data_IF_831306484324
#
_entry.id   IF_831306484324
#
_cell.length_a   1.000
_cell.length_b   1.000
_cell.length_c   1.000
_cell.angle_alpha   90.00
_cell.angle_beta   90.00
_cell.angle_gamma   90.00
#
_symmetry.space_group_name_H-M   'P 1'
#
loop_
_entity.id
_entity.type
_entity.pdbx_description
1 polymer ?
#
# COMPACT_ATOMS: atom_id res chain seq x y z
N UNK A 1 4.98 -23.33 -5.47
CA UNK A 1 3.93 -22.95 -6.02
C UNK A 1 3.10 -24.32 -5.65
N UNK A 2 1.41 -23.82 -6.38
CA UNK A 2 0.47 -24.83 -6.07
C UNK A 2 0.58 -25.65 -7.03
N UNK A 3 0.46 -27.23 -6.19
CA UNK A 3 0.16 -28.45 -7.40
C UNK A 3 -1.76 -28.87 -7.44
N UNK A 4 -1.90 -29.32 -8.46
CA UNK A 4 -3.46 -29.84 -8.62
C UNK A 4 -3.61 -30.82 -7.94
N UNK A 5 -2.94 -31.66 -7.47
CA UNK A 5 -3.08 -33.07 -6.89
C UNK A 5 -3.40 -32.99 -5.27
N UNK A 6 -2.65 -31.50 -4.85
CA UNK A 6 -2.98 -31.46 -3.61
C UNK A 6 -4.15 -30.25 -3.44
N UNK A 7 -4.66 -30.12 -4.72
CA UNK A 7 -6.04 -29.19 -4.59
C UNK A 7 -7.18 -29.85 -4.79
N UNK A 8 -8.26 -29.55 -4.33
CA UNK A 8 -8.92 -28.28 -3.19
C UNK A 8 -10.51 -28.79 -3.01
N UNK A 9 -11.01 -28.26 -1.74
CA UNK A 9 -12.40 -28.28 -2.02
C UNK A 9 -12.87 -27.70 -2.54
N UNK A 10 -14.36 -27.48 -2.81
CA UNK A 10 -15.38 -26.32 -4.36
C UNK A 10 -14.91 -25.12 -3.02
N UNK A 11 -15.01 -24.14 -3.52
CA UNK A 11 -15.33 -22.89 -3.42
C UNK A 11 -16.24 -22.65 -3.30
N UNK A 12 -18.05 -22.89 -3.20
CA UNK A 12 -18.79 -22.96 -2.15
C UNK A 12 -18.66 -23.56 -0.99
N UNK A 13 -18.18 -24.42 -0.74
CA UNK A 13 -17.66 -25.24 0.70
C UNK A 13 -16.89 -23.92 1.32
N UNK A 14 -16.11 -23.36 0.93
CA UNK A 14 -15.33 -22.40 1.62
C UNK A 14 -15.61 -21.02 1.81
N UNK A 15 -16.60 -20.76 0.80
CA UNK A 15 -17.94 -18.88 1.03
C UNK A 15 -18.58 -19.64 2.09
N UNK A 16 -19.11 -20.70 2.39
CA UNK A 16 -19.99 -21.09 3.61
C UNK A 16 -19.55 -20.98 4.66
N UNK A 17 -18.30 -20.53 5.01
CA UNK A 17 -17.48 -20.32 6.41
C UNK A 17 -17.88 -18.33 6.69
N UNK A 18 -18.14 -17.95 5.11
CA UNK A 18 -18.66 -16.03 5.65
C UNK A 18 -19.83 -16.28 5.77
N UNK A 19 -20.08 -15.09 6.73
CA UNK A 19 -21.81 -14.41 7.25
C UNK A 19 -22.29 -14.20 6.04
N UNK A 20 -21.77 -13.51 4.73
CA UNK A 20 -22.64 -13.05 3.71
C UNK A 20 -21.57 -13.12 2.57
N UNK A 21 -21.56 -14.35 2.31
CA UNK A 21 -20.62 -15.03 0.89
C UNK A 21 -20.93 -14.16 -0.15
N UNK A 22 -21.83 -13.51 -0.34
CA UNK A 22 -21.82 -12.45 -1.56
C UNK A 22 -21.10 -10.93 -1.67
N UNK A 23 -21.06 -10.82 0.12
CA UNK A 23 -19.76 -9.83 0.65
C UNK A 23 -18.47 -9.88 0.38
N UNK A 24 -18.13 -11.00 -0.47
CA UNK A 24 -16.65 -11.40 -0.03
C UNK A 24 -16.05 -10.76 -1.14
N UNK A 25 -15.01 -9.66 -0.96
CA UNK A 25 -14.36 -8.83 -2.06
C UNK A 25 -12.93 -9.49 -2.35
N UNK A 26 -12.66 -10.65 -1.78
CA UNK A 26 -11.55 -10.78 -1.83
C UNK A 26 -11.51 -12.42 -1.68
N UNK A 27 -10.99 -13.49 -2.68
CA UNK A 27 -10.88 -14.44 -2.19
C UNK A 27 -9.18 -14.98 -3.32
N UNK A 28 -8.37 -15.74 -2.17
CA UNK A 28 -7.50 -16.08 -2.81
C UNK A 28 -6.89 -17.68 -2.16
N UNK A 29 -6.19 -18.49 -3.51
CA UNK A 29 -5.92 -19.67 -2.67
C UNK A 29 -4.38 -19.48 -3.02
N UNK A 30 -3.69 -19.67 -1.86
CA UNK A 30 -2.26 -19.30 -1.76
C UNK A 30 -1.61 -20.45 -0.83
N UNK A 31 0.04 -21.12 -1.52
CA UNK A 31 0.33 -21.51 -0.69
C UNK A 31 1.24 -21.01 0.69
N UNK A 32 0.74 -21.72 1.99
CA UNK A 32 1.91 -21.41 3.26
C UNK A 32 2.36 -22.19 4.03
N UNK A 33 4.17 -22.42 3.81
CA UNK A 33 4.65 -23.34 3.77
C UNK A 33 4.09 -24.62 3.66
N UNK A 34 4.49 -24.65 2.51
CA UNK A 34 4.20 -25.34 1.00
C UNK A 34 2.51 -26.38 1.16
N UNK A 35 1.27 -25.73 2.10
CA UNK A 35 0.18 -25.92 1.81
C UNK A 35 -0.70 -25.05 1.32
N UNK A 36 -1.73 -25.54 0.94
CA UNK A 36 -2.88 -24.92 0.08
C UNK A 36 -3.51 -24.46 1.09
N UNK A 37 -3.87 -22.88 1.07
CA UNK A 37 -5.38 -22.34 2.19
C UNK A 37 -5.80 -21.17 1.14
N UNK A 38 -7.41 -21.40 1.26
CA UNK A 38 -7.87 -20.27 0.96
C UNK A 38 -8.07 -19.02 1.65
N UNK A 39 -7.87 -17.97 1.76
CA UNK A 39 -8.14 -17.08 2.14
C UNK A 39 -8.81 -15.81 1.85
N UNK A 40 -9.64 -15.32 2.51
CA UNK A 40 -11.45 -14.64 2.19
C UNK A 40 -11.48 -13.32 2.94
N UNK A 41 -11.79 -12.10 2.43
CA UNK A 41 -12.41 -10.80 3.02
C UNK A 41 -13.03 -10.18 2.89
N UNK A 42 -14.44 -10.35 3.69
CA UNK A 42 -15.79 -9.78 3.29
C UNK A 42 -15.32 -7.95 4.19
N UNK A 43 -15.68 -7.46 2.73
CA UNK A 43 -14.95 -5.45 2.86
C UNK A 43 -14.02 -5.58 3.37
N UNK A 44 -14.11 -4.62 4.19
CA UNK A 44 -12.56 -3.87 5.36
C UNK A 44 -12.73 -4.86 6.34
N UNK A 45 -12.72 -6.39 6.95
CA UNK A 45 -13.11 -6.80 7.68
C UNK A 45 -11.75 -7.73 7.80
N UNK A 46 -11.46 -8.66 8.27
CA UNK A 46 -10.08 -9.29 8.64
C UNK A 46 -10.32 -10.92 7.88
N UNK A 47 -9.45 -11.30 7.97
CA UNK A 47 -9.12 -12.58 6.37
C UNK A 47 -9.78 -13.62 7.57
N UNK A 48 -10.32 -14.30 6.81
CA UNK A 48 -10.90 -15.84 7.00
C UNK A 48 -9.69 -16.71 6.53
N UNK A 49 -9.29 -17.73 7.03
CA UNK A 49 -8.44 -18.66 6.16
C UNK A 49 -9.34 -19.82 6.23
N UNK A 50 -9.38 -21.00 5.42
CA UNK A 50 -9.69 -22.05 5.12
C UNK A 50 -8.66 -22.73 4.61
N UNK A 51 -8.14 -24.04 5.08
CA UNK A 51 -7.19 -24.92 4.72
C UNK A 51 -8.14 -25.39 3.26
N UNK A 52 -7.29 -25.87 2.16
CA UNK A 52 -7.79 -25.74 0.87
C UNK A 52 -8.30 -27.33 0.70
N UNK A 53 -7.47 -28.58 1.70
CA UNK A 53 -7.56 -29.86 1.56
C UNK A 53 -8.90 -30.40 2.28
N UNK A 54 -8.70 -29.83 3.77
CA UNK A 54 -9.81 -30.15 4.54
C UNK A 54 -11.18 -29.55 4.61
N UNK A 55 -11.14 -27.97 4.05
CA UNK A 55 -12.23 -27.11 4.24
C UNK A 55 -12.68 -26.89 5.45
N UNK A 56 -11.60 -26.97 6.56
CA UNK A 56 -11.90 -26.19 8.07
C UNK A 56 -11.24 -25.01 7.81
N UNK A 57 -12.07 -23.79 8.75
CA UNK A 57 -11.02 -23.10 9.29
C UNK A 57 -9.64 -23.29 9.89
N UNK A 58 -8.69 -22.55 9.41
CA UNK A 58 -6.90 -22.71 10.21
C UNK A 58 -7.07 -21.79 11.28
N UNK A 59 -6.80 -22.87 11.96
CA UNK A 59 -6.75 -22.05 13.43
C UNK A 59 -5.50 -20.93 13.60
N UNK A 60 -6.13 -19.54 14.44
CA UNK A 60 -5.44 -18.81 14.66
C UNK A 60 -4.37 -18.84 14.91
N UNK A 61 -2.82 -17.76 14.40
CA UNK A 61 -1.37 -18.24 14.49
C UNK A 61 -1.17 -18.33 16.11
N UNK A 62 -0.43 -19.02 16.33
CA UNK A 62 0.18 -19.37 17.86
C UNK A 62 1.98 -19.11 17.78
N UNK A 63 3.05 -19.15 18.54
CA UNK A 63 4.02 -18.94 18.47
C UNK A 63 4.90 -19.48 18.08
N UNK A 64 4.59 -21.01 18.23
CA UNK A 64 5.19 -22.33 17.54
C UNK A 64 5.28 -22.12 15.62
N UNK A 65 4.39 -21.49 15.29
CA UNK A 65 4.10 -21.04 13.80
C UNK A 65 4.18 -19.91 13.29
N UNK A 66 4.28 -18.57 14.41
CA UNK A 66 5.04 -17.90 13.98
C UNK A 66 6.55 -17.59 13.78
N UNK A 67 6.98 -18.44 15.10
CA UNK A 67 8.74 -18.69 14.87
C UNK A 67 8.98 -19.58 13.32
N UNK A 68 8.01 -20.28 13.03
CA UNK A 68 8.49 -21.29 11.62
C UNK A 68 8.09 -20.21 10.52
N UNK A 69 7.34 -19.73 10.54
CA UNK A 69 7.22 -18.90 9.18
C UNK A 69 8.37 -17.65 9.23
N UNK A 70 8.88 -16.81 10.38
CA UNK A 70 9.98 -16.03 10.46
C UNK A 70 11.11 -16.53 10.03
N UNK A 71 11.05 -17.91 10.55
CA UNK A 71 12.28 -19.01 10.00
C UNK A 71 12.33 -19.21 8.31
N UNK A 72 11.45 -19.41 7.89
CA UNK A 72 10.97 -19.66 6.44
C UNK A 72 11.26 -18.23 5.94
N UNK A 73 10.96 -17.37 6.02
CA UNK A 73 11.08 -15.71 5.65
C UNK A 73 13.00 -15.83 5.57
N UNK A 74 13.46 -15.84 7.08
CA UNK A 74 15.16 -15.41 7.17
C UNK A 74 15.34 -17.01 7.44
N UNK A 75 15.44 -17.74 6.39
CA UNK A 75 16.39 -19.20 6.73
C UNK A 75 17.29 -19.10 7.68
N UNK A 76 18.61 -18.71 7.88
CA UNK A 76 19.68 -18.40 8.40
C UNK A 76 20.10 -17.97 9.54
N UNK A 77 18.90 -17.48 10.40
CA UNK A 77 18.66 -16.80 11.52
C UNK A 77 17.84 -17.06 12.83
N UNK A 78 18.17 -17.03 13.87
CA UNK A 78 17.69 -17.48 14.99
C UNK A 78 16.59 -16.52 15.21
N UNK A 79 15.04 -16.74 15.62
CA UNK A 79 14.20 -16.41 15.43
C UNK A 79 13.78 -16.29 16.99
N UNK A 80 13.30 -15.04 17.76
CA UNK A 80 12.68 -15.13 19.24
C UNK A 80 11.84 -14.41 18.50
N UNK A 81 10.39 -15.32 19.43
CA UNK A 81 9.15 -14.18 19.36
C UNK A 81 9.04 -13.33 20.52
N UNK A 82 8.29 -12.26 20.38
CA UNK A 82 8.41 -10.90 21.13
C UNK A 82 6.80 -10.60 21.55
N UNK A 83 5.89 -11.55 21.32
CA UNK A 83 4.53 -11.14 21.41
C UNK A 83 3.60 -10.82 19.95
N UNK A 84 2.60 -10.69 20.77
CA UNK A 84 1.01 -9.90 19.85
C UNK A 84 0.93 -8.21 19.88
N UNK A 85 0.88 -7.38 18.73
CA UNK A 85 0.69 -6.16 18.80
C UNK A 85 -0.74 -5.87 18.26
N UNK A 86 -1.08 -4.96 18.69
CA UNK A 86 -2.55 -4.11 17.36
C UNK A 86 -1.67 -3.14 16.85
N UNK A 87 -0.88 -2.69 16.60
CA UNK A 87 -0.08 -1.12 16.37
C UNK A 87 0.92 -1.39 17.20
N UNK A 88 1.97 -0.49 17.00
CA UNK A 88 3.26 -0.05 17.07
C UNK A 88 3.89 1.30 16.68
N UNK A 89 4.96 1.92 17.16
CA UNK A 89 5.87 3.19 16.44
C UNK A 89 5.81 2.33 14.81
N UNK A 90 6.33 1.30 14.41
CA UNK A 90 6.46 1.21 13.07
C UNK A 90 5.39 0.57 12.22
N UNK A 91 4.12 0.18 12.75
CA UNK A 91 3.21 -0.52 12.01
C UNK A 91 1.81 0.65 12.03
N UNK A 92 2.04 1.72 11.78
CA UNK A 92 0.79 2.81 11.41
C UNK A 92 0.18 3.00 10.13
N UNK A 93 0.34 2.31 8.90
CA UNK A 93 -0.14 1.52 7.57
C UNK A 93 -1.09 1.14 7.51
N UNK A 94 -2.31 1.42 6.99
CA UNK A 94 -3.62 1.01 6.78
C UNK A 94 -3.55 -0.06 6.65
N UNK A 95 -2.81 -0.44 5.03
CA UNK A 95 -2.58 -1.85 4.59
C UNK A 95 -2.68 -3.04 5.68
N UNK A 96 -1.65 -2.88 6.98
CA UNK A 96 -2.05 -3.63 7.80
C UNK A 96 -3.42 -4.10 8.52
N UNK A 97 -4.34 -3.46 8.83
CA UNK A 97 -5.45 -3.27 9.43
C UNK A 97 -5.99 -4.59 9.04
N UNK A 98 -6.15 -5.31 8.32
CA UNK A 98 -6.80 -6.39 7.76
C UNK A 98 -6.11 -7.87 8.46
N UNK A 99 -5.06 -7.25 8.52
CA UNK A 99 -3.89 -8.52 9.19
C UNK A 99 -3.74 -8.62 10.91
N UNK A 100 -3.82 -7.36 11.50
CA UNK A 100 -4.16 -6.85 13.02
C UNK A 100 -5.30 -8.65 13.75
N UNK A 101 -4.56 -9.08 14.83
CA UNK A 101 -3.94 -8.41 15.57
C UNK A 101 -1.99 -9.55 14.97
N UNK A 102 -0.72 -8.47 14.62
CA UNK A 102 0.30 -8.70 14.39
C UNK A 102 1.30 -9.77 15.57
N UNK A 103 2.02 -10.37 14.91
CA UNK A 103 2.65 -11.57 15.66
C UNK A 103 4.13 -10.90 15.39
N UNK A 104 4.94 -10.70 16.76
CA UNK A 104 6.15 -9.85 16.25
C UNK A 104 7.10 -10.75 16.71
N UNK A 105 8.23 -10.84 15.61
CA UNK A 105 9.48 -11.80 15.59
C UNK A 105 10.83 -11.26 15.40
N UNK A 106 11.80 -11.48 16.65
CA UNK A 106 12.88 -10.63 16.64
C UNK A 106 13.67 -11.53 15.80
N UNK A 107 14.45 -11.29 14.54
CA UNK A 107 15.25 -12.00 14.11
C UNK A 107 16.98 -11.93 14.43
N UNK A 108 17.71 -12.47 14.80
CA UNK A 108 19.32 -12.40 14.68
C UNK A 108 19.65 -12.48 13.60
N UNK A 109 19.79 -11.90 12.54
CA UNK A 109 20.45 -11.68 11.27
C UNK A 109 21.25 -10.31 11.18
N UNK A 110 22.00 -10.18 10.35
CA UNK A 110 22.98 -9.02 10.34
C UNK A 110 22.19 -7.55 10.37
N UNK A 111 20.85 -7.46 9.71
CA UNK A 111 20.08 -6.64 10.18
C UNK A 111 19.59 -5.93 11.24
N UNK A 112 19.24 -7.20 12.11
CA UNK A 112 18.22 -7.15 13.28
C UNK A 112 16.81 -7.13 13.11
N UNK A 113 16.35 -7.42 12.20
CA UNK A 113 15.09 -7.37 11.30
C UNK A 113 13.92 -7.71 12.50
N UNK A 114 13.39 -7.20 12.83
CA UNK A 114 11.53 -7.13 12.73
C UNK A 114 10.58 -7.59 11.97
N UNK A 115 10.24 -8.92 12.20
CA UNK A 115 9.20 -8.91 11.45
C UNK A 115 7.76 -9.30 11.69
N UNK A 116 6.90 -8.68 11.27
CA UNK A 116 5.15 -8.70 11.24
C UNK A 116 4.70 -10.01 10.96
N UNK A 117 3.99 -10.59 11.50
CA UNK A 117 2.99 -11.74 10.71
C UNK A 117 1.71 -11.75 11.02
N UNK A 118 0.94 -11.51 10.24
CA UNK A 118 -0.56 -11.70 10.32
C UNK A 118 -0.81 -12.94 11.18
N UNK A 119 -1.85 -12.85 12.15
CA UNK A 119 -2.49 -13.80 13.23
C UNK A 119 -3.67 -14.45 12.21
N UNK A 120 -4.17 -13.70 11.41
CA UNK A 120 -5.02 -14.11 10.69
C UNK A 120 -4.64 -15.21 9.27
N UNK A 121 -3.01 -14.85 8.82
CA UNK A 121 -2.86 -15.34 7.90
C UNK A 121 -1.87 -16.05 7.87
N UNK A 122 -0.87 -16.03 8.67
CA UNK A 122 0.53 -16.46 8.89
C UNK A 122 1.76 -16.09 7.90
N UNK A 123 1.43 -14.91 7.24
CA UNK A 123 1.98 -14.61 6.26
C UNK A 123 2.84 -13.34 7.25
N UNK A 124 4.19 -13.27 6.10
CA UNK A 124 5.01 -11.58 6.97
C UNK A 124 4.56 -10.59 5.81
N UNK A 125 4.13 -9.99 7.05
CA UNK A 125 3.00 -8.43 6.19
C UNK A 125 3.85 -7.37 6.21
N UNK A 126 5.00 -7.43 7.11
CA UNK A 126 6.22 -6.30 7.11
C UNK A 126 7.37 -6.93 7.78
N UNK A 127 8.50 -6.14 7.03
CA UNK A 127 9.63 -6.57 7.98
C UNK A 127 10.50 -5.25 7.83
N UNK A 128 11.20 -4.79 9.21
CA UNK A 128 11.08 -3.76 9.38
C UNK A 128 12.80 -4.52 10.13
N UNK A 129 13.90 -4.18 9.78
CA UNK A 129 15.37 -3.72 9.51
C UNK A 129 15.76 -2.83 10.54
N UNK A 130 16.86 -2.86 11.18
CA UNK A 130 17.24 -2.07 12.40
C UNK A 130 17.58 -0.43 11.23
N UNK A 131 18.59 -0.42 10.70
CA UNK A 131 18.46 0.45 9.88
C UNK A 131 17.49 1.23 9.64
N UNK A 132 16.37 0.77 8.86
CA UNK A 132 15.33 1.36 8.52
C UNK A 132 14.14 2.15 10.19
N UNK A 133 14.06 0.75 10.60
CA UNK A 133 13.32 1.65 11.93
C UNK A 133 14.31 3.11 12.55
N UNK A 134 15.70 2.68 12.62
CA UNK A 134 16.20 4.38 13.07
C UNK A 134 15.44 5.19 12.26
N UNK A 135 15.87 5.18 11.06
CA UNK A 135 15.42 6.79 9.87
C UNK A 135 13.99 6.70 10.14
N UNK A 136 12.84 5.76 10.08
CA UNK A 136 11.71 5.68 10.18
C UNK A 136 11.13 6.58 11.91
N UNK A 137 12.16 6.36 12.96
CA UNK A 137 11.99 6.77 13.83
C UNK A 137 12.38 8.60 13.91
N UNK A 138 13.72 8.78 13.31
CA UNK A 138 13.52 10.20 13.01
C UNK A 138 12.81 10.80 11.92
N UNK A 139 12.78 10.43 10.75
CA UNK A 139 11.89 10.50 9.44
C UNK A 139 10.12 10.74 9.77
N UNK A 140 9.91 9.77 10.86
CA UNK A 140 8.31 9.54 11.00
C UNK A 140 8.06 10.21 12.43
N UNK A 141 8.56 9.12 13.46
CA UNK A 141 7.98 8.94 14.62
C UNK A 141 8.60 10.76 15.43
N UNK A 142 9.37 11.17 15.45
CA UNK A 142 9.65 12.33 15.70
C UNK A 142 8.95 13.31 15.24
N UNK A 143 9.22 13.49 13.48
CA UNK A 143 8.86 14.45 12.84
C UNK A 143 7.88 14.61 12.66
N UNK A 144 6.69 13.84 12.46
CA UNK A 144 5.44 13.75 12.19
C UNK A 144 4.87 13.85 13.90
N UNK A 145 5.71 14.22 15.34
CA UNK A 145 4.52 14.04 16.08
C UNK A 145 4.31 12.81 16.68
N UNK A 146 4.24 11.56 16.34
CA UNK A 146 3.65 10.63 16.41
C UNK A 146 3.42 9.87 18.08
N UNK A 147 4.14 10.30 18.51
CA UNK A 147 4.28 9.71 20.56
C UNK A 147 2.83 10.85 20.95
N UNK A 148 1.84 11.61 19.89
CA UNK A 148 0.37 12.32 19.95
C UNK A 148 -0.17 11.68 19.85
N UNK A 149 -0.28 10.43 19.14
CA UNK A 149 -0.96 9.75 18.08
C UNK A 149 -1.50 8.81 18.68
N UNK A 150 -2.85 8.54 18.55
CA UNK A 150 -3.49 7.12 19.55
C UNK A 150 -4.43 6.20 18.71
N UNK A 151 -4.42 6.97 17.42
CA UNK A 151 -5.62 6.14 16.60
C UNK A 151 -4.39 6.52 15.31
N UNK A 152 -4.94 5.30 14.73
CA UNK A 152 -4.08 5.58 12.67
C UNK A 152 -4.91 6.65 12.30
N UNK A 153 -5.98 7.13 12.47
CA UNK A 153 -6.83 8.17 12.01
C UNK A 153 -6.95 9.00 13.78
N UNK A 154 -6.46 9.76 13.94
CA UNK A 154 -6.55 10.89 15.01
C UNK A 154 -6.44 12.45 14.67
N UNK A 155 -7.91 13.10 14.81
CA UNK A 155 -8.02 14.70 14.30
C UNK A 155 -7.36 15.57 15.22
N UNK A 156 -7.23 14.77 16.98
CA UNK A 156 -6.13 15.85 17.34
C UNK A 156 -4.83 15.92 17.59
N UNK A 157 -4.44 14.09 16.85
CA UNK A 157 -3.35 14.61 16.50
C UNK A 157 -2.81 15.42 15.28
N UNK A 158 -3.63 15.08 14.13
CA UNK A 158 -3.95 16.45 13.05
C UNK A 158 -3.72 17.71 13.05
N UNK A 159 -4.51 18.36 14.66
CA UNK A 159 -4.55 19.68 15.05
C UNK A 159 -3.44 19.81 15.18
N UNK A 160 -2.87 19.14 16.21
CA UNK A 160 -1.61 19.71 17.07
C UNK A 160 -0.35 19.35 16.02
N UNK A 161 -0.04 19.09 14.88
CA UNK A 161 0.79 19.13 14.07
C UNK A 161 0.31 20.44 12.55
N UNK A 162 -0.65 20.41 12.53
CA UNK A 162 -1.35 21.66 11.83
C UNK A 162 -1.17 23.26 12.35
N UNK A 163 -1.23 23.37 14.03
CA UNK A 163 -1.80 24.22 14.45
C UNK A 163 0.44 24.54 15.07
N UNK A 164 1.15 23.55 15.23
CA UNK A 164 2.48 24.20 15.58
C UNK A 164 3.12 24.70 14.24
N UNK A 165 2.86 23.42 13.32
CA UNK A 165 3.56 23.73 11.73
C UNK A 165 2.76 25.47 11.22
N UNK A 166 1.88 25.70 11.81
CA UNK A 166 1.14 27.27 11.32
C UNK A 166 2.10 28.36 12.20
N UNK A 167 2.17 28.28 13.62
CA UNK A 167 2.83 28.26 14.46
C UNK A 167 4.32 28.99 13.69
N UNK A 168 4.79 28.05 13.72
CA UNK A 168 6.48 27.54 12.90
C UNK A 168 6.47 28.18 11.82
N UNK A 169 5.61 28.01 10.12
CA UNK A 169 5.31 29.30 9.78
C UNK A 169 5.63 30.36 10.06
N UNK A 170 4.55 31.06 10.76
CA UNK A 170 4.55 32.52 10.82
C UNK A 170 5.41 32.97 12.29
N UNK A 171 6.35 31.99 12.40
CA UNK A 171 7.91 32.42 13.40
C UNK A 171 8.53 32.71 12.20
N UNK A 172 9.05 32.02 11.17
CA UNK A 172 9.81 31.88 10.25
C UNK A 172 9.29 33.19 9.48
N UNK A 173 8.23 33.39 8.74
CA UNK A 173 8.46 34.85 8.24
C UNK A 173 8.54 35.97 9.14
N UNK A 174 8.07 35.92 9.95
CA UNK A 174 8.16 37.54 11.33
C UNK A 174 9.72 37.45 11.37
N UNK A 175 10.30 36.58 11.45
CA UNK A 175 11.66 36.18 12.34
C UNK A 175 12.69 36.50 10.81
N UNK A 176 12.33 35.97 9.87
CA UNK A 176 13.69 36.36 8.32
C UNK A 176 13.27 37.93 8.50
N UNK A 177 11.82 38.26 7.80
CA UNK A 177 11.69 40.02 8.49
C UNK A 177 12.28 40.72 9.15
N UNK A 178 12.31 40.86 10.53
CA UNK A 178 13.03 41.02 11.33
C UNK A 178 14.39 40.76 10.82
N UNK A 179 15.08 39.81 11.01
CA UNK A 179 16.25 39.63 10.74
C UNK A 179 16.79 40.36 9.14
N UNK A 180 16.08 40.52 8.35
CA UNK A 180 16.27 41.49 6.91
C UNK A 180 16.31 43.08 7.30
N UNK A 181 15.44 43.39 8.09
CA UNK A 181 15.37 44.72 9.14
C UNK A 181 16.79 44.95 9.61
N UNK A 182 17.28 43.89 10.27
CA UNK A 182 18.54 44.33 11.25
C UNK A 182 19.72 44.06 10.27
N UNK A 183 19.95 43.40 9.49
CA UNK A 183 20.89 43.18 8.44
C UNK A 183 21.37 44.77 7.77
N UNK A 184 22.35 45.26 7.74
CA UNK A 184 23.25 45.87 7.41
C UNK A 184 23.92 45.72 5.63
N UNK A 185 23.03 45.84 4.81
CA UNK A 185 23.33 45.38 3.44
C UNK A 185 24.24 46.51 3.30
N UNK A 186 24.27 47.23 3.33
CA UNK A 186 25.44 49.02 3.11
C UNK A 186 25.93 49.10 4.56
N UNK A 187 27.55 49.26 4.50
CA UNK A 187 28.17 49.57 5.93
C UNK A 187 27.94 48.46 6.97
N UNK A 188 28.35 48.89 8.06
CA UNK A 188 28.64 47.74 8.75
C UNK A 188 28.23 48.76 10.15
N UNK A 189 27.70 47.61 11.55
CA UNK A 189 27.69 48.43 12.87
C UNK A 189 29.19 49.06 13.41
N UNK A 190 29.05 49.31 14.71
CA UNK A 190 30.40 49.62 15.60
C UNK A 190 31.26 48.90 15.87
N UNK A 191 30.65 47.68 15.85
CA UNK A 191 31.63 46.20 15.92
C UNK A 191 31.61 45.90 15.21
N UNK A 192 31.90 46.55 13.84
CA UNK A 192 32.82 45.93 12.38
C UNK A 192 32.01 45.02 11.69
N UNK A 193 30.52 44.44 12.68
CA UNK A 193 29.91 43.38 11.57
C UNK A 193 28.11 44.08 11.49
N UNK A 194 28.34 42.89 10.30
CA UNK A 194 27.04 43.40 9.82
C UNK A 194 25.42 43.48 10.37
N UNK A 195 25.22 42.35 11.58
CA UNK A 195 24.65 41.82 12.49
C UNK A 195 25.11 42.85 13.57
N UNK A 196 23.77 43.57 14.46
CA UNK A 196 23.55 44.15 15.76
C UNK A 196 23.94 43.50 16.83
N UNK A 197 23.96 41.88 16.59
CA UNK A 197 24.07 41.56 17.63
C UNK A 197 25.35 40.92 18.40
N UNK A 198 26.30 41.24 19.47
CA UNK A 198 27.43 40.75 19.81
C UNK A 198 27.64 39.27 20.71
N UNK A 199 26.84 38.98 21.16
CA UNK A 199 26.45 37.96 22.13
C UNK A 199 26.48 36.73 20.81
N UNK A 200 26.98 35.94 21.28
CA UNK A 200 27.47 34.61 20.15
C UNK A 200 26.53 33.97 19.68
N UNK A 201 25.37 33.41 20.46
CA UNK A 201 24.15 32.79 20.33
C UNK A 201 23.29 33.57 18.73
N UNK A 202 23.19 35.17 19.61
CA UNK A 202 21.94 35.68 18.98
C UNK A 202 23.63 35.96 17.25
N UNK A 203 24.67 36.29 17.39
CA UNK A 203 25.25 36.46 16.09
C UNK A 203 25.00 35.14 15.06
N UNK A 204 25.60 34.12 15.52
CA UNK A 204 24.98 33.28 14.55
C UNK A 204 23.65 32.53 14.53
N UNK A 205 22.50 33.37 15.43
CA UNK A 205 21.57 32.64 14.85
C UNK A 205 21.01 33.90 14.14
N UNK A 206 21.64 34.96 14.16
CA UNK A 206 20.88 35.74 13.29
C UNK A 206 21.52 34.91 11.27
N UNK A 207 22.35 34.89 11.52
CA UNK A 207 23.59 34.99 10.29
C UNK A 207 22.82 33.62 9.38
N UNK A 208 22.71 32.87 10.15
CA UNK A 208 22.55 31.37 9.67
C UNK A 208 21.06 31.07 9.69
N UNK A 209 20.09 31.94 10.82
CA UNK A 209 18.53 32.17 10.32
C UNK A 209 18.24 32.93 8.87
N UNK A 210 19.19 33.61 8.32
CA UNK A 210 18.96 34.39 7.33
C UNK A 210 19.37 33.35 6.38
N UNK A 211 20.28 33.10 6.51
CA UNK A 211 21.17 32.10 5.28
C UNK A 211 19.99 31.11 5.15
N UNK A 212 19.52 30.27 5.76
CA UNK A 212 18.70 29.12 5.65
C UNK A 212 17.29 29.63 5.49
N UNK A 213 16.50 30.92 5.81
CA UNK A 213 15.91 31.62 6.35
C UNK A 213 14.42 30.90 4.87
N UNK A 214 14.65 30.70 3.48
CA UNK A 214 13.80 30.00 2.34
C UNK A 214 13.80 29.04 2.78
N UNK A 215 14.98 28.08 2.79
CA UNK A 215 14.54 26.54 3.09
C UNK A 215 13.92 26.48 4.33
N UNK A 216 14.23 26.70 5.50
CA UNK A 216 13.20 26.48 6.74
C UNK A 216 12.05 27.02 6.36
N UNK A 217 11.22 27.86 5.33
CA UNK A 217 10.22 28.41 5.74
C UNK A 217 9.48 27.91 4.63
N UNK A 218 10.50 27.24 3.46
CA UNK A 218 9.77 26.18 2.57
C UNK A 218 9.01 24.52 3.36
N UNK A 219 10.14 24.33 3.83
CA UNK A 219 9.78 23.17 4.44
C UNK A 219 8.72 23.35 5.43
N UNK A 220 8.66 23.78 6.28
CA UNK A 220 8.05 24.06 7.90
C UNK A 220 6.43 24.31 6.78
N UNK A 221 6.35 25.02 5.47
CA UNK A 221 5.10 25.58 5.02
C UNK A 221 4.34 23.64 3.82
N UNK A 222 5.67 23.54 3.60
CA UNK A 222 5.02 22.92 2.58
C UNK A 222 4.68 21.46 3.19
N UNK A 223 5.09 20.88 4.95
CA UNK A 223 4.84 20.01 6.07
C UNK A 223 3.51 20.54 6.30
N UNK A 224 3.39 22.25 6.59
CA UNK A 224 1.58 22.28 6.61
C UNK A 224 1.15 21.86 5.36
N UNK A 225 1.35 22.05 4.42
CA UNK A 225 0.41 22.12 3.09
C UNK A 225 0.04 20.84 3.27
N UNK A 226 0.82 19.73 3.60
CA UNK A 226 1.04 17.94 3.11
C UNK A 226 0.07 17.63 4.15
N UNK A 227 -0.33 18.16 5.21
CA UNK A 227 -1.61 17.99 6.36
C UNK A 227 -2.86 18.66 6.03
N UNK A 228 -2.85 18.94 4.40
CA UNK A 228 -4.11 19.44 3.74
C UNK A 228 -5.00 20.48 5.12
N UNK A 229 -4.50 21.59 5.58
CA UNK A 229 -5.52 22.21 6.01
C UNK A 229 -6.59 22.70 5.66
N UNK A 230 -7.88 22.19 5.83
CA UNK A 230 -8.91 23.00 5.72
C UNK A 230 -9.42 22.24 4.16
N UNK A 231 -8.95 21.27 3.99
CA UNK A 231 -8.80 20.38 2.41
C UNK A 231 -9.21 21.15 1.45
N UNK A 232 -7.81 22.45 1.18
CA UNK A 232 -7.42 22.86 0.39
C UNK A 232 -7.05 22.38 -1.39
N UNK A 233 -6.56 20.92 -1.08
CA UNK A 233 -6.02 20.10 -2.07
C UNK A 233 -6.97 19.13 -2.15
N UNK A 234 -7.94 19.25 -1.34
CA UNK A 234 -8.89 17.76 -2.17
C UNK A 234 -9.17 17.74 -3.43
N UNK A 235 -9.28 16.64 -3.91
CA UNK A 235 -9.41 16.30 -5.49
C UNK A 235 -10.35 16.94 -5.30
N UNK A 236 -11.45 17.56 -6.52
CA UNK A 236 -12.63 18.14 -6.68
C UNK A 236 -13.00 17.12 -7.94
N UNK A 237 -12.54 16.43 -8.86
CA UNK A 237 -12.99 15.37 -9.49
C UNK A 237 -13.60 14.63 -8.73
N UNK A 238 -14.71 13.79 -9.89
CA UNK A 238 -15.65 12.59 -9.62
C UNK A 238 -14.53 11.19 -9.24
N UNK A 239 -14.62 10.70 -8.06
CA UNK A 239 -14.00 10.06 -7.63
C UNK A 239 -14.28 8.70 -8.53
N UNK A 240 -13.02 8.22 -9.11
CA UNK A 240 -13.25 6.69 -10.31
C UNK A 240 -14.05 5.31 -9.44
N UNK A 241 -15.28 5.02 -10.02
CA UNK A 241 -16.18 3.88 -8.81
C UNK A 241 -15.42 2.75 -8.89
N UNK A 242 -14.21 2.10 -8.63
CA UNK A 242 -14.00 0.42 -8.43
C UNK A 242 -15.13 -0.52 -8.42
N UNK A 243 -16.03 -0.11 -7.83
CA UNK A 243 -17.26 -0.80 -7.47
C UNK A 243 -17.92 -1.19 -8.96
N UNK A 244 -18.45 -0.13 -9.63
CA UNK A 244 -18.91 -0.30 -10.72
C UNK A 244 -18.36 -0.63 -11.88
N UNK A 245 -16.66 -0.72 -11.67
CA UNK A 245 -16.36 -1.29 -13.10
C UNK A 245 -15.61 -2.67 -12.68
N UNK A 246 -15.89 -3.56 -11.60
CA UNK A 246 -16.13 -4.63 -11.09
C UNK A 246 -17.35 -4.98 -11.30
N UNK A 247 -18.49 -4.51 -11.28
CA UNK A 247 -19.63 -4.81 -11.48
C UNK A 247 -19.89 -6.02 -10.61
N UNK A 248 -19.41 -6.77 -9.96
CA UNK A 248 -19.98 -7.61 -9.28
C UNK A 248 -18.61 -7.90 -8.05
N UNK A 249 -18.92 -8.95 -7.14
CA UNK A 249 -18.00 -9.08 -5.89
C UNK A 249 -17.84 -10.14 -6.61
N UNK A 250 -16.34 -11.03 -6.36
CA UNK A 250 -16.20 -12.46 -6.42
C UNK A 250 -16.72 -13.77 -5.71
N UNK A 251 -17.17 -13.23 -4.48
CA UNK A 251 -18.28 -13.84 -3.96
C UNK A 251 -19.31 -14.29 -4.11
N UNK A 252 -20.28 -13.32 -4.89
CA UNK A 252 -21.56 -13.21 -5.78
C UNK A 252 -21.69 -14.44 -6.77
N UNK A 253 -20.40 -13.54 -7.49
CA UNK A 253 -20.29 -14.47 -8.70
C UNK A 253 -18.52 -14.90 -9.43
N UNK A 254 -18.62 -15.65 -9.56
CA UNK A 254 -17.42 -16.51 -9.48
C UNK A 254 -17.06 -17.74 -10.79
N UNK A 255 -16.02 -17.55 -11.51
CA UNK A 255 -15.88 -18.89 -12.68
C UNK A 255 -16.56 -20.22 -11.70
N UNK A 256 -16.95 -21.06 -12.63
CA UNK A 256 -17.63 -22.51 -12.46
C UNK A 256 -16.40 -23.31 -12.76
N UNK A 257 -15.26 -23.35 -11.96
CA UNK A 257 -14.19 -23.87 -12.10
C UNK A 257 -13.49 -24.21 -11.35
N UNK A 258 -12.72 -25.87 -11.23
CA UNK A 258 -11.92 -26.08 -9.52
C UNK A 258 -11.30 -25.52 -9.67
N UNK A 259 -9.96 -25.52 -8.90
CA UNK A 259 -8.88 -25.00 -8.58
C UNK A 259 -7.73 -26.23 -9.47
N UNK A 260 -8.18 -27.07 -9.25
CA UNK A 260 -7.37 -27.93 -9.38
C UNK A 260 -7.52 -28.16 -11.30
N UNK A 261 -8.47 -28.07 -11.73
CA UNK A 261 -8.79 -27.64 -13.18
C UNK A 261 -8.07 -26.30 -13.53
N UNK A 262 -8.16 -25.26 -12.69
CA UNK A 262 -7.57 -23.74 -13.31
C UNK A 262 -6.04 -24.07 -13.21
N UNK A 263 -5.51 -24.79 -12.39
CA UNK A 263 -3.77 -25.58 -11.72
C UNK A 263 -3.40 -26.01 -13.03
N UNK A 264 -4.42 -27.26 -13.23
CA UNK A 264 -4.09 -27.95 -14.67
C UNK A 264 -3.91 -26.80 -15.85
N UNK A 265 -4.85 -25.91 -16.47
CA UNK A 265 -4.77 -25.45 -17.44
C UNK A 265 -3.34 -24.71 -17.22
N UNK A 266 -3.41 -23.92 -16.56
CA UNK A 266 -2.19 -23.17 -15.64
C UNK A 266 -0.25 -23.92 -16.21
N UNK A 267 -0.31 -24.92 -15.75
CA UNK A 267 0.40 -26.04 -16.22
C UNK A 267 0.70 -26.52 -17.99
N UNK A 268 -0.43 -26.49 -18.23
CA UNK A 268 -0.33 -26.70 -19.68
C UNK A 268 0.10 -25.71 -20.73
N UNK A 269 -0.12 -24.08 -19.60
CA UNK A 269 0.63 -23.27 -20.29
C UNK A 269 1.76 -22.67 -19.78
N UNK A 270 2.74 -23.89 -18.92
CA UNK A 270 3.97 -23.71 -18.63
C UNK A 270 4.14 -22.85 -17.46
N UNK A 271 2.78 -22.19 -16.84
CA UNK A 271 2.92 -21.16 -15.41
C UNK A 271 2.75 -22.14 -13.95
N UNK A 272 3.59 -21.86 -13.50
CA UNK A 272 3.53 -22.45 -11.93
C UNK A 272 3.38 -21.53 -11.09
N UNK A 273 1.91 -21.45 -11.05
CA UNK A 273 1.34 -20.32 -10.23
C UNK A 273 1.52 -20.75 -8.75
N UNK A 274 1.97 -19.66 -8.01
CA UNK A 274 1.92 -19.87 -6.26
C UNK A 274 0.85 -19.04 -5.98
N UNK A 275 -0.06 -18.34 -6.58
CA UNK A 275 -1.27 -17.69 -5.97
C UNK A 275 -2.53 -17.64 -7.07
N UNK A 276 -3.97 -18.19 -6.68
CA UNK A 276 -4.80 -18.01 -7.41
C UNK A 276 -5.91 -16.82 -6.74
N UNK A 277 -6.39 -15.55 -7.35
CA UNK A 277 -6.98 -14.98 -6.57
C UNK A 277 -8.41 -14.92 -7.78
N UNK A 278 -9.48 -15.11 -7.20
CA UNK A 278 -10.83 -14.73 -7.71
C UNK A 278 -10.98 -13.78 -8.21
N UNK A 279 -11.30 -12.93 -9.13
CA UNK A 279 -11.52 -11.32 -9.40
C UNK A 279 -12.98 -11.69 -10.50
N UNK A 280 -13.31 -10.49 -10.86
CA UNK A 280 -14.52 -9.50 -11.49
C UNK A 280 -14.31 -8.62 -12.09
N UNK A 281 -14.42 -8.34 -13.34
CA UNK A 281 -14.15 -7.50 -14.62
C UNK A 281 -15.46 -7.48 -15.35
N UNK A 282 -16.22 -6.11 -15.22
CA UNK A 282 -16.94 -5.55 -16.20
C UNK A 282 -18.72 -6.29 -15.93
N UNK A 283 -18.56 -6.97 -14.62
CA UNK A 283 -19.81 -8.32 -14.35
C UNK A 283 -19.14 -9.76 -14.54
N UNK A 284 -17.95 -9.97 -15.72
CA UNK A 284 -16.82 -11.21 -16.36
C UNK A 284 -16.42 -11.76 -14.80
N UNK A 285 -16.45 -12.69 -14.62
CA UNK A 285 -15.66 -13.62 -13.18
C UNK A 285 -14.74 -14.14 -13.85
N UNK A 286 -13.12 -13.89 -13.72
CA UNK A 286 -11.96 -14.55 -14.09
C UNK A 286 -11.00 -15.25 -12.76
N UNK A 287 -10.22 -15.67 -13.16
CA UNK A 287 -8.97 -15.64 -11.98
C UNK A 287 -7.44 -15.06 -13.12
N UNK A 288 -6.77 -15.08 -11.44
CA UNK A 288 -5.92 -14.08 -12.07
C UNK A 288 -4.83 -14.59 -11.17
N UNK A 289 -3.73 -15.81 -11.78
CA UNK A 289 -2.84 -16.43 -10.85
C UNK A 289 -1.25 -15.52 -11.22
N UNK A 290 -0.41 -16.01 -10.02
CA UNK A 290 0.82 -15.40 -9.96
C UNK A 290 1.18 -16.08 -9.34
N UNK A 291 3.02 -16.37 -10.38
CA UNK A 291 4.13 -17.12 -9.94
C UNK A 291 5.07 -16.64 -8.95
N UNK A 292 6.04 -17.12 -8.93
CA UNK A 292 7.10 -16.86 -7.57
C UNK A 292 7.80 -15.18 -8.79
N UNK A 293 7.87 -15.19 -9.42
CA UNK A 293 8.64 -13.94 -9.30
C UNK A 293 7.40 -12.85 -10.40
N UNK A 294 6.30 -13.03 -10.00
CA UNK A 294 5.17 -11.78 -10.05
C UNK A 294 4.64 -11.37 -11.45
N UNK A 295 5.04 -12.85 -12.26
CA UNK A 295 4.08 -12.57 -13.32
C UNK A 295 3.06 -13.30 -13.06
N UNK A 296 2.19 -12.56 -14.17
CA UNK A 296 0.42 -13.29 -14.38
C UNK A 296 0.46 -13.78 -15.05
N UNK A 297 -1.28 -14.33 -14.96
CA UNK A 297 -2.01 -14.85 -16.46
C UNK A 297 -3.44 -14.77 -15.64
N UNK A 298 -4.36 -14.60 -17.03
CA UNK A 298 -5.40 -14.93 -16.59
C UNK A 298 -6.27 -15.95 -17.58
N UNK A 299 -7.36 -16.99 -16.12
CA UNK A 299 -7.90 -17.35 -16.76
C UNK A 299 -9.28 -17.10 -16.63
N UNK A 300 -9.75 -16.96 -18.09
CA UNK A 300 -11.06 -16.41 -18.43
C UNK A 300 -12.34 -17.06 -19.21
N UNK A 301 -13.64 -17.00 -19.12
CA UNK A 301 -14.13 -17.78 -19.95
C UNK A 301 -15.11 -17.46 -21.19
N UNK A 302 -14.55 -18.03 -22.66
CA UNK A 302 -14.88 -17.50 -23.67
C UNK A 302 -15.28 -19.05 -24.34
N UNK A 303 -17.26 -18.37 -24.92
CA UNK A 303 -17.90 -19.33 -25.73
C UNK A 303 -17.62 -21.07 -25.03
N UNK A 304 -17.90 -20.83 -23.32
CA UNK A 304 -17.83 -21.88 -22.64
C UNK A 304 -16.77 -22.55 -22.29
N UNK A 305 -16.10 -21.96 -23.45
CA UNK A 305 -14.47 -22.80 -22.64
C UNK A 305 -12.98 -21.89 -21.90
N UNK A 306 -12.58 -22.69 -20.84
CA UNK A 306 -11.47 -21.63 -20.33
C UNK A 306 -10.51 -21.22 -21.09
N UNK A 307 -10.11 -20.16 -20.79
CA UNK A 307 -8.89 -19.58 -21.76
C UNK A 307 -7.32 -19.07 -20.88
N UNK A 308 -6.46 -19.26 -20.20
CA UNK A 308 -4.94 -18.66 -20.50
C UNK A 308 -4.88 -17.83 -21.67
N UNK A 309 -4.82 -16.55 -20.83
CA UNK A 309 -4.28 -15.13 -20.99
C UNK A 309 -2.96 -14.72 -20.52
N UNK A 310 -2.58 -14.22 -21.04
CA UNK A 310 -1.52 -12.74 -20.55
C UNK A 310 -1.95 -11.89 -19.79
N UNK A 311 -3.11 -11.12 -21.23
CA UNK A 311 -3.59 -9.78 -20.59
C UNK A 311 -4.68 -9.50 -20.95
N UNK A 312 -5.33 -8.76 -20.65
CA UNK A 312 -6.72 -8.03 -21.29
C UNK A 312 -6.45 -7.29 -22.87
N UNK A 313 -7.51 -7.70 -23.17
CA UNK A 313 -7.03 -6.54 -24.63
C UNK A 313 -7.76 -4.78 -23.81
N UNK A 314 -7.39 -4.43 -25.07
CA UNK A 314 -7.61 -2.83 -24.78
C UNK A 314 -9.06 -2.44 -25.14
N UNK A 315 -10.00 -3.15 -26.07
CA UNK A 315 -11.42 -2.75 -25.77
C UNK A 315 -11.79 -3.26 -24.59
N UNK A 316 -11.98 -4.40 -24.03
CA UNK A 316 -12.57 -5.29 -22.57
C UNK A 316 -12.14 -3.81 -21.19
N UNK A 317 -11.37 -3.65 -21.66
CA UNK A 317 -10.46 -2.50 -20.75
C UNK A 317 -11.32 -1.45 -20.72
N UNK A 318 -11.74 -0.97 -21.85
CA UNK A 318 -11.94 0.34 -22.76
C UNK A 318 -13.46 0.23 -22.27
N UNK A 319 -14.23 -1.06 -22.42
CA UNK A 319 -15.55 -1.04 -21.98
C UNK A 319 -15.72 -1.12 -20.60
N UNK A 320 -15.36 -1.88 -19.55
CA UNK A 320 -15.09 -1.54 -18.25
C UNK A 320 -15.12 -0.48 -17.93
N UNK A 321 -14.01 0.69 -18.08
CA UNK A 321 -13.79 1.70 -17.67
C UNK A 321 -14.90 3.12 -17.68
N UNK A 322 -15.72 2.66 -18.86
CA UNK A 322 -16.88 3.37 -19.35
C UNK A 322 -17.88 3.46 -18.17
N UNK A 323 -17.97 2.56 -17.21
CA UNK A 323 -18.22 2.45 -15.51
C UNK A 323 -17.17 3.06 -14.23
N UNK A 324 -16.19 3.57 -14.82
CA UNK A 324 -15.71 4.25 -13.71
C UNK A 324 -15.90 5.59 -13.56
N UNK A 325 -16.72 6.43 -14.31
CA UNK A 325 -17.21 7.73 -13.97
C UNK A 325 -19.04 7.82 -15.01
N UNK A 326 -19.25 8.48 -14.36
CA UNK A 326 -20.62 9.34 -15.48
C UNK A 326 -20.50 9.92 -16.72
N UNK A 327 -19.35 10.29 -16.99
CA UNK A 327 -18.56 11.14 -17.45
C UNK A 327 -18.10 10.26 -19.43
N UNK A 328 -18.11 10.79 -20.69
CA UNK A 328 -17.78 9.59 -21.47
C UNK A 328 -16.26 9.82 -21.60
N UNK A 329 -15.73 9.06 -22.32
CA UNK A 329 -14.31 8.68 -22.47
C UNK A 329 -14.05 9.84 -23.63
N UNK A 330 -12.81 10.51 -23.34
CA UNK A 330 -12.55 11.58 -24.76
C UNK A 330 -11.59 10.87 -25.41
N UNK A 331 -10.53 10.71 -24.68
CA UNK A 331 -9.40 9.42 -25.17
C UNK A 331 -8.94 8.31 -24.27
N UNK A 332 -7.94 7.79 -25.32
CA UNK A 332 -7.23 6.79 -24.40
C UNK A 332 -5.69 6.21 -25.24
N UNK A 333 -4.72 5.85 -24.31
CA UNK A 333 -3.74 5.69 -24.95
C UNK A 333 -2.92 4.43 -24.20
N UNK A 334 -2.70 3.37 -24.98
CA UNK A 334 -1.58 2.42 -24.62
C UNK A 334 0.12 2.99 -24.08
N UNK A 335 0.36 3.10 -22.52
CA UNK A 335 1.57 3.82 -23.03
C UNK A 335 2.71 3.05 -22.53
N UNK A 336 4.01 2.63 -23.45
CA UNK A 336 4.50 1.72 -23.52
C UNK A 336 6.23 2.02 -22.52
N UNK A 337 6.09 3.56 -22.29
CA UNK A 337 6.97 3.82 -21.05
C UNK A 337 6.50 5.02 -19.96
N UNK A 338 7.52 4.33 -18.84
CA UNK A 338 6.84 6.02 -18.08
C UNK A 338 6.61 7.43 -18.31
N UNK A 339 6.18 7.95 -17.90
CA UNK A 339 6.01 9.70 -17.66
C UNK A 339 5.40 10.15 -16.27
N UNK A 340 5.38 11.41 -16.45
CA UNK A 340 5.38 12.22 -15.16
C UNK A 340 3.73 11.93 -14.39
N UNK A 341 3.22 11.25 -14.58
CA UNK A 341 2.12 10.97 -14.00
C UNK A 341 1.96 9.48 -13.63
N UNK A 342 2.58 8.71 -14.49
CA UNK A 342 2.41 7.00 -14.06
C UNK A 342 4.12 6.71 -14.37
N UNK A 343 4.58 6.13 -12.84
CA UNK A 343 5.53 5.85 -12.95
C UNK A 343 6.07 4.60 -11.98
N UNK A 344 6.82 3.58 -11.85
CA UNK A 344 6.92 2.72 -10.77
C UNK A 344 7.75 3.46 -9.88
N UNK A 345 7.08 3.03 -8.47
CA UNK A 345 8.16 3.13 -7.13
C UNK A 345 8.88 2.31 -7.37
N UNK A 346 10.45 2.15 -6.85
CA UNK A 346 11.79 1.70 -6.43
C UNK A 346 10.74 0.59 -5.66
N UNK A 347 11.46 -0.44 -4.95
CA UNK A 347 11.33 -1.20 -3.82
C UNK A 347 11.89 -1.09 -2.47
N UNK A 348 12.89 -0.43 -2.75
CA UNK A 348 13.09 0.59 -1.34
C UNK A 348 12.59 1.53 -1.00
N UNK A 349 11.60 1.84 -1.41
CA UNK A 349 10.80 3.45 -0.95
C UNK A 349 9.55 3.02 0.07
N UNK A 350 10.03 3.68 1.35
CA UNK A 350 9.18 3.53 2.06
C UNK A 350 7.68 3.28 2.17
N UNK A 351 7.01 3.94 0.64
CA UNK A 351 5.56 3.49 0.71
C UNK A 351 5.24 2.18 0.32
N UNK A 352 6.52 1.06 0.00
CA UNK A 352 5.94 -0.25 -0.54
C UNK A 352 6.16 -0.12 -1.90
N UNK A 353 6.63 -0.90 -2.90
CA UNK A 353 6.80 -1.16 -4.19
C UNK A 353 5.01 -0.98 -4.58
N UNK A 354 4.88 -0.05 -5.26
CA UNK A 354 3.42 -0.11 -6.01
C UNK A 354 4.00 -0.01 -7.28
N UNK A 355 3.84 -1.47 -7.57
CA UNK A 355 4.63 -2.21 -9.03
C UNK A 355 3.70 -1.34 -10.08
N UNK A 356 3.90 -0.82 -10.67
CA UNK A 356 3.24 0.46 -12.30
C UNK A 356 3.83 -0.49 -12.70
N UNK A 357 3.07 -1.57 -13.90
CA UNK A 357 3.81 -2.45 -15.60
C UNK A 357 2.90 -1.70 -16.24
N UNK A 358 3.96 -2.23 -17.08
CA UNK A 358 3.90 -1.66 -19.06
C UNK A 358 3.46 -2.88 -19.42
N UNK A 359 2.88 -2.50 -20.43
CA UNK A 359 2.00 -1.35 -20.80
C UNK A 359 0.64 -1.12 -19.98
N UNK A 360 0.65 0.18 -19.78
CA UNK A 360 -0.75 0.18 -18.96
C UNK A 360 -1.36 1.20 -19.77
N UNK A 361 -3.03 0.52 -19.44
CA UNK A 361 -3.80 1.69 -20.65
C UNK A 361 -4.14 3.11 -19.84
N UNK A 362 -4.06 3.91 -20.41
CA UNK A 362 -4.46 5.42 -19.96
C UNK A 362 -5.57 5.82 -20.27
N UNK A 363 -6.68 6.32 -19.50
CA UNK A 363 -8.41 6.51 -20.42
C UNK A 363 -8.33 8.09 -19.55
N UNK A 364 -8.60 9.10 -20.30
CA UNK A 364 -9.12 9.74 -19.81
C UNK A 364 -10.66 10.56 -19.93
N UNK A 365 -11.52 10.66 -19.11
CA UNK A 365 -12.45 11.12 -19.01
C UNK A 365 -13.11 12.70 -19.41
N UNK A 366 -14.01 12.78 -20.67
CA UNK A 366 -14.08 14.41 -20.61
C UNK A 366 -15.58 14.88 -19.79
N UNK A 367 -14.99 15.51 -18.35
CA UNK A 367 -15.21 15.64 -17.06
C UNK A 367 -14.57 17.54 -16.93
N UNK A 368 -15.30 18.27 -16.32
CA UNK A 368 -14.32 19.30 -15.84
C UNK A 368 -12.73 19.64 -15.38
N UNK A 369 -12.52 18.35 -14.47
CA UNK A 369 -11.21 17.99 -13.88
C UNK A 369 -10.81 17.48 -15.10
N UNK A 370 -10.59 16.82 -15.83
CA UNK A 370 -10.26 15.60 -16.85
C UNK A 370 -9.42 14.93 -16.26
N UNK A 371 -10.53 14.28 -15.87
CA UNK A 371 -9.37 13.08 -14.45
C UNK A 371 -9.34 11.26 -15.44
N UNK A 372 -7.47 11.73 -15.71
CA UNK A 372 -6.94 10.20 -15.81
C UNK A 372 -6.68 9.06 -15.26
N UNK A 373 -7.22 7.49 -15.57
CA UNK A 373 -7.28 6.62 -15.13
C UNK A 373 -6.10 5.80 -15.85
N UNK A 374 -5.24 4.96 -14.97
CA UNK A 374 -4.47 4.45 -15.54
C UNK A 374 -5.04 2.45 -15.01
N UNK A 375 -5.20 1.46 -15.71
CA UNK A 375 -5.60 0.13 -16.16
C UNK A 375 -4.43 -0.70 -16.24
N UNK A 376 -3.96 -1.82 -15.32
CA UNK A 376 -3.30 -2.67 -15.66
C UNK A 376 -3.84 -3.72 -16.80
N UNK A 377 -3.21 -4.26 -17.78
CA UNK A 377 -3.64 -4.83 -18.31
C UNK A 377 -3.13 -6.65 -17.94
N UNK A 378 -2.33 -6.52 -16.89
CA UNK A 378 -2.17 -7.92 -16.53
C UNK A 378 -3.15 -8.04 -15.41
N UNK A 379 -4.19 -7.50 -14.60
CA UNK A 379 -4.02 -7.76 -13.63
C UNK A 379 -6.16 -7.88 -13.28
#
# INVERSE_FOLDING_TARGET
>A
ALQAQDCCVPLDQVLAHSKAPAAVQEIVLASIRAHPYYRLREGKGNYLVVDAQSGKLAPHMDTPAALAGARAFIPDADARYLGTVHEDRWTHARSLDAHRPLHLVQMNDAAHSLLYLSDATGQVVMDAPRAQRMWNYVGAWLHWLYMFRDKPVDPVWSWIVIVLSAIGTVTAVTGTLAGIWRWRFRGRYKSGARTPYRETYLHWHHIIGLGFAAIIFTWIFSGLMSMNPLGIFDARGDKPNSAAYRGATPGAVHLPISAAQALGLLNDAQFRANEIEWRVLDGRPYLLARNAANATRLIVSEGGRYQVREHWSEAELLQAAKRLLHAPILDHQLLEQYDTYYYGRQQEAMMGAAERRLPALRVRFDETHQTWVHLDPFT
#
